data_IF_064252945365
#
_entry.id   IF_064252945365
#
_cell.length_a   1.000
_cell.length_b   1.000
_cell.length_c   1.000
_cell.angle_alpha   90.00
_cell.angle_beta   90.00
_cell.angle_gamma   90.00
#
_symmetry.space_group_name_H-M   'P 1'
#
loop_
_entity.id
_entity.type
_entity.pdbx_description
1 polymer ?
#
# COMPACT_ATOMS: atom_id res chain seq x y z
N UNK A 1 26.48 42.08 -53.76
CA UNK A 1 26.78 42.44 -52.42
C UNK A 1 26.22 40.85 -52.20
N UNK A 2 26.31 39.94 -51.75
CA UNK A 2 26.25 39.00 -50.95
C UNK A 2 24.84 38.27 -51.00
N UNK A 3 24.78 36.81 -51.76
CA UNK A 3 24.24 35.87 -51.63
C UNK A 3 24.47 35.36 -50.46
N UNK A 4 23.42 34.27 -50.09
CA UNK A 4 23.28 33.53 -48.69
C UNK A 4 22.62 32.45 -49.06
N UNK A 5 23.54 31.09 -49.12
CA UNK A 5 22.70 29.82 -49.39
C UNK A 5 22.24 29.18 -48.05
N UNK A 6 21.05 28.67 -48.19
CA UNK A 6 20.71 27.72 -47.43
C UNK A 6 20.68 26.59 -47.21
N UNK A 7 21.60 25.89 -46.23
CA UNK A 7 22.03 24.26 -46.30
C UNK A 7 21.49 23.55 -45.02
N UNK A 8 19.92 23.03 -45.22
CA UNK A 8 19.61 22.08 -44.46
C UNK A 8 20.42 20.45 -45.07
N UNK A 9 20.62 20.32 -43.84
CA UNK A 9 21.56 18.38 -44.48
C UNK A 9 20.63 17.50 -44.07
N UNK A 10 20.72 16.26 -45.05
CA UNK A 10 19.69 15.45 -45.11
C UNK A 10 20.28 14.47 -44.18
N UNK A 11 21.00 15.00 -43.14
CA UNK A 11 21.49 14.13 -41.56
C UNK A 11 20.34 14.20 -40.75
N UNK A 12 19.58 15.24 -40.72
CA UNK A 12 18.62 15.63 -39.71
C UNK A 12 17.23 14.66 -39.07
N UNK A 13 17.00 13.88 -40.80
CA UNK A 13 15.66 13.27 -40.63
C UNK A 13 15.92 11.67 -39.86
N UNK A 14 17.51 10.98 -39.81
CA UNK A 14 17.01 9.73 -39.25
C UNK A 14 17.53 9.96 -37.75
N UNK A 15 18.12 11.23 -37.67
CA UNK A 15 18.01 11.24 -36.27
C UNK A 15 16.89 11.65 -35.21
N UNK A 16 16.03 12.51 -36.18
CA UNK A 16 14.42 12.55 -35.65
C UNK A 16 13.79 11.07 -35.25
N UNK A 17 13.68 10.00 -36.40
CA UNK A 17 13.26 8.25 -36.52
C UNK A 17 13.53 7.93 -35.11
N UNK A 18 14.82 8.20 -34.77
CA UNK A 18 15.27 7.02 -33.93
C UNK A 18 15.13 7.48 -32.37
N UNK A 19 14.63 8.52 -32.36
CA UNK A 19 14.46 9.32 -30.84
C UNK A 19 12.69 9.19 -30.77
N UNK A 20 11.66 9.18 -31.61
CA UNK A 20 10.60 8.76 -31.76
C UNK A 20 10.49 7.17 -31.22
N UNK A 21 11.29 6.29 -32.47
CA UNK A 21 10.96 5.08 -31.82
C UNK A 21 11.37 4.64 -29.87
N UNK A 22 12.29 4.86 -29.66
CA UNK A 22 12.76 5.06 -28.38
C UNK A 22 12.03 5.50 -27.26
N UNK A 23 11.16 6.02 -27.54
CA UNK A 23 10.21 6.85 -26.85
C UNK A 23 8.85 6.24 -26.75
N UNK A 24 8.59 5.81 -27.92
CA UNK A 24 7.36 4.73 -28.29
C UNK A 24 7.43 3.63 -27.59
N UNK A 25 8.81 2.98 -26.94
CA UNK A 25 8.97 1.83 -26.31
C UNK A 25 9.00 1.88 -24.87
N UNK A 26 9.68 2.82 -24.46
CA UNK A 26 9.58 3.21 -22.96
C UNK A 26 8.35 3.41 -22.25
N UNK A 27 7.70 4.09 -23.17
CA UNK A 27 5.64 4.27 -22.96
C UNK A 27 5.13 2.95 -23.07
N UNK A 28 5.14 1.72 -23.85
CA UNK A 28 4.87 0.56 -24.01
C UNK A 28 5.36 -0.26 -22.79
N UNK A 29 6.59 0.29 -22.30
CA UNK A 29 6.93 -0.66 -21.15
C UNK A 29 6.79 0.00 -19.41
N UNK A 30 6.24 0.79 -19.44
CA UNK A 30 5.70 1.25 -18.49
C UNK A 30 3.71 0.97 -17.95
N UNK A 31 3.60 0.11 -19.40
CA UNK A 31 2.02 -0.77 -18.77
C UNK A 31 2.93 -1.72 -18.81
N UNK A 32 3.67 -2.30 -18.12
CA UNK A 32 3.68 -4.04 -17.59
C UNK A 32 2.81 -3.96 -16.55
N UNK A 33 1.26 -5.03 -16.77
CA UNK A 33 -0.19 -5.44 -16.17
C UNK A 33 0.43 -6.21 -14.11
N UNK A 34 0.51 -5.23 -13.28
CA UNK A 34 0.86 -5.75 -12.24
C UNK A 34 -0.63 -6.26 -11.64
N UNK A 35 -1.45 -6.53 -12.38
CA UNK A 35 -3.01 -6.67 -12.33
C UNK A 35 -3.62 -7.22 -12.97
N UNK A 36 -2.79 -8.17 -14.20
CA UNK A 36 -3.43 -8.76 -14.88
C UNK A 36 -3.79 -10.14 -14.56
N UNK A 37 -3.95 -10.57 -13.60
CA UNK A 37 -3.97 -12.38 -12.46
C UNK A 37 -5.31 -11.66 -12.56
N UNK A 38 -5.53 -10.49 -11.33
CA UNK A 38 -6.90 -10.13 -10.38
C UNK A 38 -8.28 -9.72 -11.72
N UNK A 39 -7.69 -9.15 -13.12
CA UNK A 39 -8.62 -8.72 -13.50
C UNK A 39 -8.99 -9.91 -14.55
N UNK A 40 -8.01 -10.85 -14.56
CA UNK A 40 -8.96 -12.34 -15.58
C UNK A 40 -9.25 -13.42 -14.56
N UNK A 41 -8.73 -13.10 -13.07
CA UNK A 41 -9.29 -14.98 -12.43
C UNK A 41 -9.67 -14.02 -11.61
N UNK A 42 -10.44 -12.61 -11.33
CA UNK A 42 -11.26 -12.17 -10.08
C UNK A 42 -10.59 -12.45 -8.71
N UNK A 43 -11.22 -11.75 -7.95
CA UNK A 43 -10.57 -12.14 -6.57
C UNK A 43 -10.40 -13.37 -6.54
N UNK A 44 -8.79 -14.10 -6.58
CA UNK A 44 -8.70 -15.26 -6.73
C UNK A 44 -8.83 -16.33 -5.24
N UNK A 45 -9.19 -17.28 -6.18
CA UNK A 45 -9.96 -18.03 -4.49
C UNK A 45 -8.79 -18.63 -3.74
N UNK A 46 -7.34 -18.28 -4.07
CA UNK A 46 -6.10 -18.35 -3.44
C UNK A 46 -6.33 -16.70 -2.43
N UNK A 47 -6.64 -17.19 -0.66
CA UNK A 47 -6.00 -16.51 0.24
C UNK A 47 -4.66 -16.58 0.64
N UNK A 48 -3.73 -15.78 -0.48
CA UNK A 48 -2.69 -15.63 -0.16
C UNK A 48 -2.18 -15.30 1.52
N UNK A 49 -1.04 -15.88 2.06
CA UNK A 49 -1.00 -15.92 3.41
C UNK A 49 -0.63 -14.67 4.04
N UNK A 50 0.13 -14.05 2.85
CA UNK A 50 0.81 -12.78 3.15
C UNK A 50 -0.17 -11.74 3.68
N UNK A 51 -1.05 -11.98 2.47
CA UNK A 51 -2.19 -10.47 2.87
C UNK A 51 -2.90 -10.91 3.79
N UNK A 52 -3.45 -11.50 4.61
CA UNK A 52 -4.11 -12.11 5.63
C UNK A 52 -3.55 -11.66 6.40
N UNK A 53 -2.51 -11.54 6.77
CA UNK A 53 -1.66 -10.99 7.97
C UNK A 53 -1.47 -9.42 8.27
N UNK A 54 -1.50 -8.73 6.83
CA UNK A 54 -1.79 -7.81 6.64
C UNK A 54 -2.80 -7.07 6.63
N UNK A 55 -3.97 -7.25 6.39
CA UNK A 55 -5.05 -7.00 6.23
C UNK A 55 -5.78 -7.39 7.90
N UNK A 56 -5.17 -8.45 8.43
CA UNK A 56 -5.73 -8.36 10.15
C UNK A 56 -4.89 -7.18 10.83
N UNK A 57 -3.38 -7.23 10.72
CA UNK A 57 -3.32 -6.26 11.39
C UNK A 57 -4.05 -4.68 11.14
N UNK A 58 -4.17 -4.31 9.87
CA UNK A 58 -5.04 -2.96 9.10
C UNK A 58 -5.93 -3.10 10.39
N UNK A 59 -6.78 -4.27 10.22
CA UNK A 59 -8.45 -4.46 11.04
C UNK A 59 -8.37 -4.19 12.35
N UNK A 60 -7.13 -4.63 12.90
CA UNK A 60 -7.00 -4.83 14.50
C UNK A 60 -6.86 -2.73 14.54
N UNK A 61 -5.76 -2.54 13.79
CA UNK A 61 -5.53 -0.98 14.30
C UNK A 61 -7.05 -0.25 13.97
N UNK A 62 -7.87 -0.43 13.50
CA UNK A 62 -9.23 -0.02 13.15
C UNK A 62 -9.79 -0.43 14.51
N UNK A 63 -10.29 -1.14 14.83
CA UNK A 63 -10.67 -1.12 15.80
C UNK A 63 -10.37 -1.07 16.89
N UNK A 64 -9.03 -0.65 17.09
CA UNK A 64 -8.25 0.10 18.51
C UNK A 64 -8.39 1.40 18.26
N UNK A 65 -8.74 1.95 17.12
CA UNK A 65 -9.05 3.55 16.54
C UNK A 65 -10.73 3.73 17.09
N UNK A 66 -11.61 2.89 16.71
CA UNK A 66 -12.60 2.95 16.91
C UNK A 66 -12.99 3.00 18.63
N UNK A 67 -12.58 1.98 19.19
CA UNK A 67 -12.67 1.76 20.18
C UNK A 67 -11.85 3.32 21.50
N UNK A 68 -10.98 3.70 20.67
CA UNK A 68 -10.57 4.83 21.30
C UNK A 68 -11.59 6.20 21.35
N UNK A 69 -12.22 6.09 19.69
CA UNK A 69 -12.63 6.99 19.80
C UNK A 69 -14.54 6.66 20.59
N UNK A 70 -14.60 5.50 20.78
CA UNK A 70 -15.60 5.02 21.61
C UNK A 70 -16.15 5.35 23.22
N UNK A 71 -14.56 5.94 23.45
CA UNK A 71 -14.12 6.16 25.04
C UNK A 71 -13.87 4.96 25.56
N UNK A 72 -13.86 3.90 25.06
CA UNK A 72 -13.72 2.60 25.82
C UNK A 72 -12.57 1.93 26.28
N UNK A 73 -11.05 3.46 25.57
CA UNK A 73 -9.92 3.34 26.81
C UNK A 73 -9.68 3.42 27.89
N UNK A 74 -10.40 4.35 28.74
CA UNK A 74 -10.19 3.90 30.11
C UNK A 74 -11.57 3.63 30.60
N UNK A 75 -12.50 2.47 30.37
CA UNK A 75 -13.06 1.46 30.57
C UNK A 75 -12.75 0.54 31.27
N UNK A 76 -12.84 -0.34 32.34
CA UNK A 76 -12.35 -1.05 33.41
C UNK A 76 -12.34 -2.59 32.29
N UNK A 77 -13.17 -2.60 32.05
CA UNK A 77 -13.40 -3.91 30.85
C UNK A 77 -12.64 -4.50 29.88
N UNK A 78 -12.27 -3.16 29.17
CA UNK A 78 -11.54 -3.36 27.72
C UNK A 78 -10.05 -3.19 27.96
N UNK A 79 -9.71 -2.55 28.84
CA UNK A 79 -8.11 -2.12 29.82
C UNK A 79 -7.63 -0.82 28.82
N UNK A 80 -6.20 -0.64 29.75
CA UNK A 80 -5.16 0.54 29.10
C UNK A 80 -5.23 -0.07 27.23
N UNK A 81 -4.93 0.36 26.16
CA UNK A 81 -4.88 0.02 24.96
C UNK A 81 -5.61 -0.14 23.77
N UNK A 82 -7.23 -0.19 24.58
CA UNK A 82 -8.15 -0.73 23.74
C UNK A 82 -8.37 -2.17 23.19
N UNK A 83 -7.59 -2.60 24.12
CA UNK A 83 -7.78 -4.25 23.90
C UNK A 83 -9.17 -5.03 24.25
N UNK A 84 -10.06 -5.18 22.98
CA UNK A 84 -11.75 -5.26 23.14
C UNK A 84 -11.32 -7.26 23.13
N UNK A 85 -12.29 -7.19 25.11
CA UNK A 85 -12.46 -8.30 25.09
C UNK A 85 -12.66 -9.96 23.71
N UNK A 86 -12.86 -10.68 24.53
CA UNK A 86 -13.37 -11.75 22.77
C UNK A 86 -14.96 -11.86 23.00
N UNK A 87 -15.30 -11.65 23.98
CA UNK A 87 -16.98 -11.96 24.46
C UNK A 87 -17.21 -10.63 25.33
N UNK A 88 -17.73 -9.59 24.64
CA UNK A 88 -18.76 -8.07 25.46
C UNK A 88 -19.38 -7.55 24.45
N UNK A 89 -20.42 -7.97 24.46
CA UNK A 89 -21.60 -7.21 24.22
C UNK A 89 -22.00 -6.13 24.00
N UNK A 90 -21.96 -5.29 25.12
CA UNK A 90 -21.38 -3.87 25.26
C UNK A 90 -20.62 -3.26 24.61
N UNK A 91 -19.48 -3.60 24.92
CA UNK A 91 -18.17 -2.58 24.16
C UNK A 91 -18.32 -3.04 22.70
N UNK A 92 -18.80 -4.37 22.19
CA UNK A 92 -18.65 -4.02 20.84
C UNK A 92 -19.79 -3.52 19.97
N UNK A 93 -21.01 -3.53 20.48
CA UNK A 93 -21.94 -2.66 20.12
C UNK A 93 -21.68 -1.26 20.31
N UNK A 94 -20.89 -0.80 20.95
CA UNK A 94 -20.40 0.72 21.23
C UNK A 94 -19.61 1.02 19.85
N UNK A 95 -18.49 0.36 19.53
CA UNK A 95 -17.35 0.06 18.80
C UNK A 95 -18.25 -0.12 17.53
N UNK A 96 -19.48 -1.18 17.11
CA UNK A 96 -20.39 -0.63 15.91
C UNK A 96 -20.85 0.60 16.08
N UNK A 97 -21.61 1.18 17.40
CA UNK A 97 -22.22 2.21 16.26
C UNK A 97 -21.05 3.26 16.45
N UNK A 98 -20.29 3.24 16.84
CA UNK A 98 -18.91 4.47 16.60
C UNK A 98 -18.45 4.31 15.09
N UNK A 99 -18.29 2.88 15.01
CA UNK A 99 -17.84 2.52 13.29
C UNK A 99 -18.93 3.01 12.10
N UNK A 100 -20.17 2.57 12.82
CA UNK A 100 -20.96 3.43 11.74
C UNK A 100 -21.01 5.01 11.42
N UNK A 101 -20.57 5.70 12.82
CA UNK A 101 -20.34 6.82 12.97
C UNK A 101 -19.17 7.34 12.00
N UNK A 102 -18.09 6.53 11.94
CA UNK A 102 -17.02 6.81 11.19
C UNK A 102 -17.21 6.63 9.44
N UNK A 103 -18.32 5.28 9.38
CA UNK A 103 -18.35 5.12 7.94
C UNK A 103 -19.33 6.40 7.02
N UNK A 104 -20.47 7.28 7.90
CA UNK A 104 -21.13 7.71 8.04
C UNK A 104 -20.24 9.04 7.86
N UNK A 105 -19.29 9.31 7.78
CA UNK A 105 -18.56 10.74 7.63
C UNK A 105 -17.76 10.48 6.57
N UNK A 106 -17.21 9.16 6.18
CA UNK A 106 -16.73 9.24 5.01
C UNK A 106 -18.03 8.82 3.60
N UNK A 107 -18.68 8.38 4.09
CA UNK A 107 -20.02 8.37 3.03
C UNK A 107 -20.59 10.06 2.62
N UNK A 108 -20.80 10.37 3.35
CA UNK A 108 -21.34 12.30 3.36
C UNK A 108 -19.88 13.12 2.74
N UNK A 109 -18.89 12.48 2.65
CA UNK A 109 -17.68 13.15 2.06
C UNK A 109 -17.07 12.72 0.65
N UNK A 110 -17.81 11.33 0.04
CA UNK A 110 -17.74 10.54 -0.77
C UNK A 110 -18.96 10.95 -1.68
N UNK A 111 -20.09 11.42 -1.18
CA UNK A 111 -21.13 11.99 -1.87
C UNK A 111 -21.04 13.41 -1.88
N UNK A 112 -20.40 14.15 -1.16
CA UNK A 112 -19.70 15.45 -1.64
C UNK A 112 -19.10 16.09 -2.75
N UNK A 113 -17.82 14.84 -2.59
CA UNK A 113 -17.59 14.53 -3.44
C UNK A 113 -17.46 14.47 -5.05
N UNK A 114 -19.03 13.62 -5.16
CA UNK A 114 -19.29 12.81 -6.15
C UNK A 114 -20.44 14.54 -6.74
N UNK A 115 -20.93 15.03 -6.20
CA UNK A 115 -21.71 16.18 -6.58
C UNK A 115 -20.44 17.31 -7.23
N UNK A 116 -19.49 17.75 -6.35
CA UNK A 116 -18.59 18.75 -7.38
C UNK A 116 -17.58 17.95 -8.54
N UNK A 117 -17.51 16.50 -8.63
CA UNK A 117 -16.94 16.09 -9.53
C UNK A 117 -18.11 16.50 -11.11
N UNK A 118 -19.26 16.21 -10.09
CA UNK A 118 -20.42 16.50 -11.11
C UNK A 118 -21.13 17.96 -11.81
N UNK A 119 -20.21 18.84 -10.72
CA UNK A 119 -20.63 20.21 -11.37
C UNK A 119 -19.58 20.80 -11.66
N UNK A 120 -18.17 20.34 -11.64
CA UNK A 120 -17.05 20.72 -12.65
C UNK A 120 -16.90 19.83 -14.20
N UNK A 121 -17.75 18.81 -14.49
CA UNK A 121 -18.17 18.39 -15.60
C UNK A 121 -18.25 19.03 -16.59
N UNK A 122 -19.13 20.32 -16.60
CA UNK A 122 -19.86 21.00 -17.67
C UNK A 122 -18.73 21.84 -18.21
N UNK A 123 -17.71 21.99 -17.63
CA UNK A 123 -16.64 22.94 -18.63
C UNK A 123 -16.22 21.91 -19.03
N UNK A 124 -15.37 20.67 -19.37
CA UNK A 124 -14.30 19.88 -18.60
C UNK A 124 -14.85 18.80 -19.95
N UNK A 125 -15.95 19.06 -20.84
CA UNK A 125 -15.94 17.76 -21.78
C UNK A 125 -14.78 17.77 -23.11
N UNK A 126 -13.70 19.08 -23.29
CA UNK A 126 -12.97 18.50 -24.72
C UNK A 126 -11.63 18.26 -24.27
N UNK A 127 -11.52 17.15 -23.19
CA UNK A 127 -10.08 16.77 -22.86
C UNK A 127 -10.14 15.15 -22.01
N UNK A 128 -11.22 14.61 -22.22
CA UNK A 128 -11.63 13.57 -21.83
C UNK A 128 -10.64 11.80 -22.82
N UNK A 129 -9.55 11.89 -23.42
CA UNK A 129 -9.02 10.75 -23.52
C UNK A 129 -7.65 9.91 -22.61
N UNK A 130 -7.88 10.47 -21.76
CA UNK A 130 -6.68 10.29 -20.28
C UNK A 130 -7.25 9.72 -19.15
N UNK A 131 -8.10 8.67 -19.47
CA UNK A 131 -8.66 8.12 -17.88
C UNK A 131 -7.95 6.76 -17.18
N UNK A 132 -6.73 6.23 -17.95
CA UNK A 132 -7.05 5.16 -17.39
C UNK A 132 -5.54 5.04 -16.51
N UNK A 133 -4.28 6.28 -16.29
CA UNK A 133 -3.29 6.30 -15.17
C UNK A 133 -3.70 7.16 -14.14
N UNK A 134 -4.84 7.95 -14.19
CA UNK A 134 -5.54 9.46 -13.23
C UNK A 134 -6.75 9.09 -12.25
N UNK A 135 -7.01 7.75 -12.43
CA UNK A 135 -7.79 7.83 -10.87
C UNK A 135 -7.22 7.83 -9.96
N UNK A 136 -6.31 7.12 -9.57
CA UNK A 136 -5.74 7.31 -7.92
C UNK A 136 -4.69 8.72 -8.11
N UNK A 137 -4.35 8.88 -8.89
CA UNK A 137 -3.40 10.47 -8.96
C UNK A 137 -4.63 11.79 -8.70
N UNK A 138 -5.97 11.69 -9.56
CA UNK A 138 -7.05 12.62 -9.79
C UNK A 138 -7.33 12.39 -7.77
N UNK A 139 -7.81 11.43 -7.45
CA UNK A 139 -8.22 11.13 -6.52
C UNK A 139 -7.71 11.64 -5.31
N UNK A 140 -6.08 11.46 -5.64
CA UNK A 140 -5.30 12.42 -4.54
C UNK A 140 -5.28 13.63 -4.50
N UNK A 141 -5.30 14.55 -6.00
CA UNK A 141 -5.53 16.04 -5.97
C UNK A 141 -6.79 16.58 -5.87
N UNK A 142 -8.28 15.95 -5.86
CA UNK A 142 -9.18 16.76 -5.82
C UNK A 142 -9.88 16.98 -4.06
N UNK A 143 -9.79 15.91 -3.10
CA UNK A 143 -9.74 15.74 -1.73
C UNK A 143 -9.53 14.47 -1.34
N UNK A 144 -8.02 14.56 -0.75
CA UNK A 144 -7.22 13.61 -0.68
C UNK A 144 -8.05 12.52 0.60
N UNK A 145 -8.82 12.91 1.25
CA UNK A 145 -9.44 12.60 2.70
C UNK A 145 -10.51 11.38 2.60
N UNK A 146 -11.37 11.40 1.72
CA UNK A 146 -12.60 10.79 1.75
C UNK A 146 -12.27 9.55 0.98
N UNK A 147 -11.95 9.64 -0.43
CA UNK A 147 -12.12 8.64 -1.19
C UNK A 147 -10.68 7.64 -0.98
N UNK A 148 -9.46 7.98 -0.48
CA UNK A 148 -8.69 7.35 0.45
C UNK A 148 -9.06 6.66 1.64
N UNK A 149 -9.99 7.63 2.50
CA UNK A 149 -10.53 6.55 3.62
C UNK A 149 -11.47 5.22 3.45
N UNK A 150 -12.14 5.74 2.35
CA UNK A 150 -13.66 4.45 1.41
C UNK A 150 -12.10 3.41 1.25
N UNK A 151 -11.15 3.56 0.61
CA UNK A 151 -10.39 2.71 0.38
C UNK A 151 -9.37 1.92 1.51
N UNK A 152 -9.51 2.69 2.29
CA UNK A 152 -8.31 2.20 4.05
C UNK A 152 -9.45 1.54 4.23
N UNK A 153 -10.57 1.63 4.56
CA UNK A 153 -11.60 1.11 5.10
C UNK A 153 -12.06 -0.34 3.81
N UNK A 154 -11.92 -0.15 3.15
CA UNK A 154 -12.47 -0.93 2.35
C UNK A 154 -11.42 -1.99 2.34
N UNK A 155 -9.85 -1.64 2.13
CA UNK A 155 -8.75 -2.63 2.13
C UNK A 155 -9.07 -3.39 3.57
N UNK A 156 -9.17 -2.32 4.55
CA UNK A 156 -9.20 -2.95 6.18
C UNK A 156 -10.29 -4.29 5.79
N UNK A 157 -11.33 -4.10 5.09
CA UNK A 157 -12.82 -4.97 5.00
C UNK A 157 -12.51 -5.94 4.03
N UNK A 158 -11.65 -5.61 3.20
CA UNK A 158 -11.64 -6.76 1.53
C UNK A 158 -12.50 -6.31 0.96
N UNK A 159 -12.78 -5.46 1.05
CA UNK A 159 -14.00 -5.00 0.47
C UNK A 159 -12.97 -4.07 -0.96
N UNK A 160 -12.66 -4.51 -2.03
CA UNK A 160 -11.82 -4.34 -3.03
C UNK A 160 -11.84 -2.61 -3.54
N UNK A 161 -11.20 -1.89 -3.62
CA UNK A 161 -11.05 -0.61 -3.74
C UNK A 161 -11.25 -0.70 -5.67
N UNK A 162 -10.42 -1.98 -6.33
CA UNK A 162 -10.32 -2.01 -7.48
C UNK A 162 -11.84 -2.22 -8.08
N UNK A 163 -13.00 -3.00 -7.45
CA UNK A 163 -14.63 -2.54 -8.00
C UNK A 163 -15.23 -1.60 -8.24
N UNK A 164 -14.51 -0.64 -7.76
CA UNK A 164 -14.68 1.33 -7.86
C UNK A 164 -14.11 1.42 -8.87
N UNK A 165 -12.96 1.58 -9.65
CA UNK A 165 -12.26 1.34 -10.65
C UNK A 165 -12.59 1.31 -12.03
N UNK A 166 -13.37 -0.04 -11.79
CA UNK A 166 -13.72 -0.86 -12.99
C UNK A 166 -15.33 -0.46 -13.48
N UNK A 167 -16.00 0.12 -12.84
CA UNK A 167 -17.62 0.45 -12.95
C UNK A 167 -17.32 1.09 -13.19
N UNK A 168 -18.67 1.31 -14.39
CA UNK A 168 -18.83 2.56 -15.34
C UNK A 168 -19.59 3.47 -14.90
N UNK A 169 -18.49 4.62 -14.28
CA UNK A 169 -19.22 5.75 -13.44
C UNK A 169 -19.54 7.04 -14.65
N UNK A 170 -20.42 6.46 -15.18
CA UNK A 170 -21.16 7.07 -16.31
C UNK A 170 -22.48 6.99 -15.93
N UNK A 171 -23.23 6.08 -15.05
CA UNK A 171 -24.82 5.80 -14.81
C UNK A 171 -24.97 7.00 -12.74
N UNK A 172 -23.73 6.83 -12.33
CA UNK A 172 -23.51 7.79 -11.06
C UNK A 172 -23.83 9.43 -11.75
N UNK A 173 -22.73 9.70 -12.49
CA UNK A 173 -22.79 11.14 -12.83
C UNK A 173 -23.65 11.57 -13.94
N UNK A 174 -24.68 10.66 -14.48
CA UNK A 174 -25.90 11.15 -15.17
C UNK A 174 -27.15 11.33 -14.23
N UNK A 175 -27.22 10.37 -13.33
CA UNK A 175 -28.34 10.70 -12.18
C UNK A 175 -28.00 11.79 -11.11
N UNK A 176 -29.48 12.44 -10.95
CA UNK A 176 -29.04 13.69 -9.96
C UNK A 176 -28.65 13.47 -8.69
N UNK A 177 -27.72 14.36 -8.18
CA UNK A 177 -27.00 13.99 -7.09
C UNK A 177 -27.95 13.84 -5.57
N UNK A 178 -29.09 14.81 -6.02
CA UNK A 178 -30.57 14.61 -4.89
C UNK A 178 -30.89 13.15 -4.60
N UNK A 179 -30.86 12.72 -5.70
CA UNK A 179 -31.39 11.06 -5.85
C UNK A 179 -30.97 10.39 -5.38
N UNK A 180 -29.31 10.23 -5.62
CA UNK A 180 -28.44 9.76 -4.92
C UNK A 180 -27.82 9.65 -3.78
N UNK A 181 -28.01 11.09 -2.90
CA UNK A 181 -27.96 11.23 -1.79
C UNK A 181 -29.45 10.72 -1.04
N UNK A 182 -31.00 11.07 -1.59
CA UNK A 182 -31.65 10.58 -1.15
C UNK A 182 -31.47 8.84 -0.50
N UNK A 183 -31.50 7.95 -2.06
CA UNK A 183 -31.08 7.22 -1.82
C UNK A 183 -29.97 6.56 -0.19
N UNK A 184 -29.13 6.92 -0.29
CA UNK A 184 -28.09 6.49 0.40
C UNK A 184 -28.05 6.69 1.95
N UNK A 185 -29.01 8.18 2.19
CA UNK A 185 -29.45 8.51 3.48
C UNK A 185 -30.50 7.47 4.10
N UNK A 186 -31.61 7.12 3.01
CA UNK A 186 -32.57 6.29 3.47
C UNK A 186 -32.14 4.84 3.90
N UNK A 187 -31.09 4.51 3.37
CA UNK A 187 -31.04 3.05 3.30
C UNK A 187 -29.95 3.16 4.80
N UNK A 188 -29.19 4.10 4.74
CA UNK A 188 -28.61 4.52 6.19
C UNK A 188 -29.76 4.13 7.40
N UNK A 189 -30.33 5.22 7.10
CA UNK A 189 -31.82 4.61 8.12
C UNK A 189 -31.98 3.89 8.55
N UNK A 190 -32.68 3.69 7.60
CA UNK A 190 -33.12 1.45 7.43
C UNK A 190 -32.11 0.43 8.50
N UNK A 191 -31.21 1.01 7.78
CA UNK A 191 -30.02 -0.02 8.47
C UNK A 191 -30.23 0.37 9.80
N UNK A 192 -29.40 1.60 10.09
CA UNK A 192 -29.66 1.98 11.86
C UNK A 192 -31.07 1.61 11.99
N UNK A 193 -32.02 1.80 11.52
CA UNK A 193 -33.81 1.26 12.27
C UNK A 193 -33.25 0.12 12.67
N UNK A 194 -33.37 -0.72 11.79
CA UNK A 194 -33.23 -2.46 11.80
C UNK A 194 -32.28 -3.21 12.78
N UNK A 195 -31.19 -2.43 13.25
CA UNK A 195 -30.14 -2.63 13.73
C UNK A 195 -30.17 -2.05 15.31
N UNK A 196 -31.10 -1.39 15.33
CA UNK A 196 -30.65 -1.12 16.97
C UNK A 196 -31.32 -2.06 17.62
N UNK A 197 -32.13 -2.78 17.29
CA UNK A 197 -32.80 -4.40 18.01
C UNK A 197 -31.19 -5.59 18.20
N UNK A 198 -30.42 -4.90 17.66
CA UNK A 198 -28.97 -5.94 17.55
C UNK A 198 -28.56 -5.53 18.41
N UNK A 199 -27.73 -7.10 18.93
CA UNK A 199 -26.45 -6.63 20.30
C UNK A 199 -25.14 -7.32 19.23
N UNK A 200 -24.17 -6.89 19.30
CA UNK A 200 -22.72 -7.45 19.03
C UNK A 200 -21.96 -7.74 20.24
N UNK A 201 -21.94 -9.30 20.41
CA UNK A 201 -20.88 -9.80 21.50
C UNK A 201 -19.70 -10.11 20.89
N UNK A 202 -19.27 -10.35 19.89
CA UNK A 202 -18.12 -10.57 19.12
C UNK A 202 -17.47 -9.76 17.56
N UNK A 203 -16.01 -9.95 17.76
CA UNK A 203 -15.16 -9.01 16.47
C UNK A 203 -15.97 -9.95 15.73
N UNK A 204 -16.36 -10.84 15.16
CA UNK A 204 -16.73 -11.13 13.67
C UNK A 204 -17.92 -10.51 13.63
N UNK A 205 -18.81 -10.57 14.31
CA UNK A 205 -20.62 -10.07 14.43
C UNK A 205 -20.35 -8.57 14.53
N UNK A 206 -19.40 -7.89 14.70
CA UNK A 206 -19.13 -6.62 14.61
C UNK A 206 -18.44 -6.24 13.19
N UNK A 207 -17.63 -6.68 12.75
CA UNK A 207 -16.84 -7.06 11.55
C UNK A 207 -17.83 -6.67 10.20
N UNK A 208 -18.90 -7.69 10.37
CA UNK A 208 -19.78 -8.08 9.90
C UNK A 208 -20.84 -7.11 9.41
N UNK A 209 -21.41 -6.83 10.76
CA UNK A 209 -22.38 -5.26 10.57
C UNK A 209 -21.52 -4.31 9.85
N UNK A 210 -20.16 -3.62 10.22
CA UNK A 210 -19.76 -2.84 9.57
C UNK A 210 -19.62 -2.83 8.26
N UNK A 211 -19.41 -3.85 7.73
CA UNK A 211 -19.13 -4.46 6.47
C UNK A 211 -20.19 -4.28 5.61
N UNK A 212 -21.72 -4.71 6.30
CA UNK A 212 -23.14 -4.47 5.54
C UNK A 212 -23.37 -3.17 5.25
N UNK A 213 -23.00 -2.03 6.38
CA UNK A 213 -22.91 -1.17 6.85
C UNK A 213 -22.60 -0.50 4.92
N UNK A 214 -20.84 -0.34 5.45
CA UNK A 214 -20.20 0.01 4.46
C UNK A 214 -20.64 0.08 3.05
N UNK A 215 -21.36 -1.37 2.94
CA UNK A 215 -21.72 -1.24 1.11
C UNK A 215 -23.00 -0.54 1.30
N UNK A 216 -24.13 0.13 1.99
CA UNK A 216 -24.73 0.93 1.49
C UNK A 216 -23.87 2.51 0.22
N UNK A 217 -22.73 2.91 1.05
CA UNK A 217 -22.14 3.45 0.60
C UNK A 217 -21.13 3.38 -0.59
N UNK A 218 -21.17 1.79 -1.35
CA UNK A 218 -20.70 1.55 -2.46
C UNK A 218 -21.40 2.12 -3.53
N UNK A 219 -20.72 2.34 -4.82
CA UNK A 219 -21.12 2.89 -5.75
C UNK A 219 -22.20 2.14 -6.84
N UNK A 220 -21.44 0.74 -6.68
CA UNK A 220 -22.21 -0.36 -7.32
C UNK A 220 -23.56 -0.51 -6.32
N UNK A 221 -23.79 -0.36 -5.14
CA UNK A 221 -24.73 -0.83 -4.35
C UNK A 221 -25.96 0.18 -4.91
N UNK A 222 -25.26 1.86 -4.41
CA UNK A 222 -26.10 3.14 -4.74
C UNK A 222 -26.71 2.67 -6.38
N UNK A 223 -26.23 2.46 -7.63
CA UNK A 223 -26.57 2.50 -8.97
C UNK A 223 -27.09 0.98 -8.72
N UNK A 224 -27.33 0.29 -8.12
CA UNK A 224 -28.32 -0.99 -8.00
C UNK A 224 -29.53 -0.52 -7.38
N UNK A 225 -29.28 0.18 -6.04
CA UNK A 225 -30.50 0.39 -5.53
C UNK A 225 -31.40 1.62 -6.01
N UNK A 226 -30.98 2.41 -7.54
CA UNK A 226 -31.27 3.18 -8.43
C UNK A 226 -32.12 2.76 -9.48
N UNK A 227 -31.41 1.72 -10.08
CA UNK A 227 -32.18 0.94 -10.85
C UNK A 227 -32.95 0.44 -10.41
N UNK A 228 -33.04 -0.63 -9.51
CA UNK A 228 -33.93 -1.12 -8.58
C UNK A 228 -35.16 -0.13 -8.23
N UNK A 229 -34.88 0.80 -8.10
CA UNK A 229 -36.01 2.11 -7.47
C UNK A 229 -36.98 2.35 -9.13
N UNK A 230 -36.01 2.44 -9.96
CA UNK A 230 -36.44 2.80 -11.08
C UNK A 230 -37.46 1.55 -11.84
N UNK A 231 -37.30 0.30 -11.81
CA UNK A 231 -38.17 -0.53 -12.20
C UNK A 231 -39.03 -1.43 -11.31
N UNK A 232 -38.98 -1.08 -10.06
CA UNK A 232 -40.38 -0.86 -8.95
C UNK A 232 -41.75 0.20 -9.31
N UNK A 233 -40.90 1.25 -9.63
CA UNK A 233 -41.09 2.17 -9.69
C UNK A 233 -42.42 2.75 -11.65
N UNK A 234 -41.50 1.83 -11.86
CA UNK A 234 -42.06 1.52 -13.29
C UNK A 234 -43.34 0.32 -12.90
N UNK A 235 -42.94 -0.52 -12.50
CA UNK A 235 -44.11 -1.41 -11.44
C UNK A 235 -45.12 -1.76 -10.81
N UNK A 236 -45.38 0.24 -10.27
CA UNK A 236 -45.89 0.59 -9.34
C UNK A 236 -45.75 -0.52 -7.67
N UNK A 237 -44.70 -1.32 -7.74
CA UNK A 237 -44.18 -2.15 -6.27
C UNK A 237 -43.45 -1.07 -5.38
N UNK A 238 -44.18 -1.35 -4.10
CA UNK A 238 -43.58 -0.39 -3.06
C UNK A 238 -42.15 -1.65 -2.96
N UNK A 239 -41.01 -0.70 -2.13
CA UNK A 239 -40.00 -1.88 -2.19
C UNK A 239 -39.73 -2.42 -1.00
N UNK A 240 -39.65 -3.45 -0.53
CA UNK A 240 -39.87 -4.23 0.12
C UNK A 240 -38.54 -5.15 0.21
N UNK A 241 -38.66 -5.55 2.13
CA UNK A 241 -36.88 -6.55 2.52
C UNK A 241 -36.70 -7.32 1.45
N UNK A 242 -37.26 -8.04 0.96
CA UNK A 242 -37.17 -9.55 0.07
C UNK A 242 -36.87 -8.94 -1.62
N UNK A 243 -36.56 -7.64 -2.44
CA UNK A 243 -36.41 -7.18 -3.14
C UNK A 243 -35.05 -6.18 -3.12
N UNK A 244 -34.87 -6.11 -1.96
CA UNK A 244 -33.79 -5.31 -1.61
C UNK A 244 -32.49 -6.03 -1.56
N UNK A 245 -31.26 -5.65 -2.59
CA UNK A 245 -29.76 -6.70 -2.17
C UNK A 245 -29.46 -6.42 -0.96
N UNK A 246 -29.94 -5.46 -0.23
CA UNK A 246 -29.25 -5.54 1.33
C UNK A 246 -29.77 -5.98 1.80
N UNK A 247 -29.72 -7.79 2.20
CA UNK A 247 -29.85 -8.23 3.45
C UNK A 247 -29.30 -7.67 4.78
N UNK A 248 -30.14 -7.65 5.65
CA UNK A 248 -30.21 -7.04 7.41
C UNK A 248 -29.07 -7.95 7.47
N UNK A 249 -28.19 -7.49 8.14
CA UNK A 249 -27.12 -8.52 8.87
C UNK A 249 -27.79 -9.58 9.65
N UNK A 250 -28.13 -10.78 9.48
CA UNK A 250 -28.55 -12.15 10.13
C UNK A 250 -27.60 -12.44 11.53
N UNK A 251 -27.54 -11.24 12.32
CA UNK A 251 -27.12 -11.48 13.41
C UNK A 251 -28.23 -11.98 14.64
N UNK A 252 -28.52 -13.18 14.33
CA UNK A 252 -29.41 -13.89 14.90
C UNK A 252 -28.34 -14.33 16.17
N UNK A 253 -28.56 -14.04 17.41
CA UNK A 253 -27.62 -14.13 18.46
C UNK A 253 -27.74 -15.87 18.33
N UNK A 254 -26.56 -16.28 18.29
CA UNK A 254 -26.49 -18.13 18.66
C UNK A 254 -26.91 -18.29 20.08
N UNK A 255 -28.14 -18.26 20.25
CA UNK A 255 -28.70 -18.53 21.57
C UNK A 255 -28.78 -20.46 21.36
N UNK A 256 -27.54 -20.31 21.06
CA UNK A 256 -27.52 -21.73 20.74
C UNK A 256 -25.97 -22.43 20.33
N UNK A 257 -24.93 -21.47 21.66
CA UNK A 257 -23.85 -22.42 21.47
C UNK A 257 -24.49 -23.68 23.21
N UNK A 258 -25.00 -24.66 22.48
CA UNK A 258 -25.10 -25.66 23.51
C UNK A 258 -23.70 -25.76 23.27
N UNK A 259 -22.77 -26.04 24.14
CA UNK A 259 -21.49 -26.46 24.21
C UNK A 259 -21.86 -27.88 23.28
N UNK A 260 -20.52 -27.71 21.81
CA UNK A 260 -20.06 -28.90 21.72
C UNK A 260 -19.07 -29.57 22.26
N UNK A 261 -19.66 -29.75 23.67
CA UNK A 261 -18.78 -30.79 23.85
C UNK A 261 -17.92 -31.68 22.80
N UNK A 262 -17.07 -31.57 22.94
CA UNK A 262 -15.88 -32.42 21.98
C UNK A 262 -15.91 -33.93 22.66
N UNK A 263 -16.71 -34.44 22.45
CA UNK A 263 -16.74 -35.97 23.13
C UNK A 263 -15.01 -36.70 22.84
N UNK A 264 -14.75 -36.17 21.55
CA UNK A 264 -13.59 -36.91 21.43
C UNK A 264 -12.23 -35.53 21.41
N UNK A 265 -11.21 -35.95 22.36
CA UNK A 265 -10.43 -35.23 22.46
C UNK A 265 -9.33 -35.90 21.72
N UNK A 266 -9.65 -34.76 20.11
CA UNK A 266 -8.74 -34.32 18.73
C UNK A 266 -7.29 -33.73 19.59
N UNK A 267 -6.89 -35.14 19.97
CA UNK A 267 -5.23 -34.23 20.25
C UNK A 267 -4.48 -34.65 18.77
N UNK A 268 -4.95 -33.34 18.21
CA UNK A 268 -3.94 -32.99 17.46
C UNK A 268 -2.60 -32.87 17.88
N UNK A 269 -2.04 -33.91 18.28
CA UNK A 269 -0.60 -33.09 18.43
C UNK A 269 -0.23 -32.31 17.53
N UNK A 270 -0.30 -31.10 16.95
CA UNK A 270 0.08 -30.22 16.60
C UNK A 270 1.53 -30.30 17.19
N UNK A 271 2.42 -30.68 16.30
CA UNK A 271 3.85 -31.01 16.82
C UNK A 271 4.53 -29.29 16.20
N UNK A 272 4.30 -28.48 16.80
CA UNK A 272 4.88 -26.90 16.40
C UNK A 272 5.97 -27.20 15.91
N UNK A 273 6.36 -27.63 14.66
CA UNK A 273 7.54 -27.91 14.19
C UNK A 273 7.82 -26.45 13.87
N UNK A 274 8.55 -25.99 15.20
CA UNK A 274 8.91 -24.59 14.44
C UNK A 274 10.70 -24.37 14.18
N UNK A 275 10.40 -23.39 13.03
CA UNK A 275 11.39 -23.90 11.80
C UNK A 275 13.18 -23.71 12.93
N UNK A 276 14.17 -24.23 12.62
CA UNK A 276 15.48 -24.14 13.23
C UNK A 276 16.01 -22.53 13.21
N UNK A 277 16.62 -22.03 14.04
CA UNK A 277 16.67 -20.58 14.31
C UNK A 277 17.97 -20.61 12.63
N UNK A 278 17.74 -19.26 12.59
CA UNK A 278 19.55 -18.93 11.26
C UNK A 278 20.69 -18.99 12.07
N UNK A 279 21.49 -19.62 11.95
CA UNK A 279 23.19 -19.60 12.28
C UNK A 279 23.59 -17.95 12.82
N UNK A 280 23.88 -16.96 13.62
CA UNK A 280 24.55 -16.04 13.82
C UNK A 280 23.72 -15.05 14.40
N UNK A 281 22.04 -14.91 13.52
CA UNK A 281 20.97 -13.96 13.80
C UNK A 281 20.85 -13.39 15.45
N UNK A 282 21.24 -14.61 16.06
CA UNK A 282 21.10 -14.46 17.78
C UNK A 282 21.22 -12.92 17.99
N UNK A 283 22.50 -12.68 17.70
CA UNK A 283 23.55 -11.18 18.62
C UNK A 283 22.05 -10.25 17.82
N UNK A 284 21.97 -10.36 16.41
CA UNK A 284 21.60 -8.96 15.74
C UNK A 284 20.24 -8.56 16.21
N UNK A 285 19.13 -9.73 15.94
CA UNK A 285 17.88 -9.35 16.71
C UNK A 285 17.59 -9.71 17.91
N UNK A 286 16.70 -8.97 18.41
CA UNK A 286 15.88 -9.31 19.78
C UNK A 286 15.09 -10.35 19.34
N UNK A 287 14.45 -10.94 18.21
CA UNK A 287 13.52 -11.47 18.19
C UNK A 287 14.26 -12.78 17.26
N UNK A 288 13.62 -14.25 17.61
CA UNK A 288 14.17 -15.19 16.69
C UNK A 288 13.95 -15.27 15.03
N UNK A 289 15.04 -15.41 14.51
CA UNK A 289 15.01 -15.43 12.89
C UNK A 289 15.38 -16.97 12.49
N UNK A 290 13.58 -17.13 11.63
CA UNK A 290 14.19 -18.12 10.63
C UNK A 290 15.50 -18.20 9.58
N UNK A 291 15.53 -19.37 9.00
CA UNK A 291 16.35 -19.40 8.01
C UNK A 291 15.37 -18.54 6.79
N UNK A 292 13.86 -18.44 6.72
CA UNK A 292 13.87 -18.48 5.55
C UNK A 292 13.22 -16.69 6.02
N UNK A 293 13.45 -16.72 6.71
CA UNK A 293 13.24 -15.14 7.10
C UNK A 293 14.39 -13.97 7.11
N UNK A 294 15.36 -15.30 7.49
CA UNK A 294 17.20 -14.62 7.08
C UNK A 294 17.61 -14.24 5.98
N UNK A 295 17.02 -14.84 4.98
CA UNK A 295 16.79 -15.19 3.28
C UNK A 295 16.32 -13.76 2.74
N UNK A 296 15.05 -13.96 3.46
CA UNK A 296 13.84 -12.65 2.95
C UNK A 296 14.82 -11.30 3.07
N UNK A 297 15.27 -11.16 4.38
CA UNK A 297 16.59 -10.09 4.98
C UNK A 297 17.41 -9.93 3.86
N UNK A 298 18.53 -10.64 3.87
CA UNK A 298 19.33 -10.34 3.28
C UNK A 298 19.06 -10.20 1.50
N UNK A 299 17.72 -10.63 1.03
CA UNK A 299 17.22 -9.93 -0.30
C UNK A 299 17.06 -8.47 -0.39
N UNK A 300 16.17 -8.21 0.74
CA UNK A 300 15.77 -6.64 1.03
C UNK A 300 16.72 -5.82 1.18
N UNK A 301 18.21 -6.26 1.62
CA UNK A 301 18.99 -5.84 1.92
C UNK A 301 20.22 -5.37 0.69
N UNK A 302 19.79 -5.99 -0.30
CA UNK A 302 20.26 -6.21 -1.95
C UNK A 302 21.20 -7.15 -1.72
N UNK A 303 21.71 -8.45 -1.19
CA UNK A 303 22.70 -9.52 -1.35
C UNK A 303 21.89 -10.21 -2.26
N UNK A 304 22.78 -10.63 -3.11
CA UNK A 304 22.69 -11.67 -4.45
C UNK A 304 23.39 -12.51 -4.38
N UNK A 305 22.93 -13.92 -5.22
CA UNK A 305 23.53 -14.92 -5.41
C UNK A 305 23.88 -15.82 -3.79
N UNK A 306 25.28 -16.33 -3.96
CA UNK A 306 25.62 -16.70 -2.69
C UNK A 306 25.74 -16.29 -1.73
N UNK A 307 25.56 -14.99 -1.68
CA UNK A 307 25.92 -13.87 -0.13
C UNK A 307 24.21 -14.14 0.49
N UNK A 308 22.96 -14.67 -0.26
CA UNK A 308 21.65 -14.70 0.31
C UNK A 308 21.61 -16.22 1.18
N UNK A 309 22.66 -16.78 1.55
CA UNK A 309 22.47 -17.96 2.06
C UNK A 309 22.07 -18.45 3.63
N UNK A 310 21.72 -17.22 4.24
CA UNK A 310 20.77 -17.19 5.47
C UNK A 310 21.19 -17.09 6.41
N UNK A 311 22.84 -16.70 6.57
CA UNK A 311 23.79 -16.83 8.00
C UNK A 311 23.96 -15.59 7.97
N UNK A 312 24.03 -15.27 9.16
CA UNK A 312 24.91 -14.05 9.93
C UNK A 312 25.98 -13.63 8.99
N UNK A 313 26.37 -13.10 8.22
CA UNK A 313 27.76 -13.03 8.38
C UNK A 313 28.09 -11.22 7.79
N UNK A 314 30.22 -11.33 7.66
CA UNK A 314 29.91 -9.83 7.97
C UNK A 314 29.73 -8.75 6.79
N UNK A 315 29.41 -9.43 5.62
CA UNK A 315 28.13 -8.74 4.74
C UNK A 315 26.63 -8.64 4.76
N UNK A 316 26.09 -9.40 5.39
CA UNK A 316 25.01 -9.07 6.50
C UNK A 316 25.17 -7.91 7.45
N UNK A 317 25.79 -8.16 8.01
CA UNK A 317 25.87 -7.04 9.28
C UNK A 317 26.17 -5.72 8.63
N UNK A 318 27.37 -5.75 7.48
CA UNK A 318 27.76 -4.81 6.79
C UNK A 318 26.78 -3.62 6.09
N UNK A 319 25.20 -4.65 5.43
CA UNK A 319 24.21 -4.43 5.31
C UNK A 319 23.34 -3.67 5.84
N UNK A 320 23.05 -4.50 6.78
CA UNK A 320 21.95 -4.43 8.18
C UNK A 320 22.16 -2.74 8.72
N UNK A 321 24.13 -2.36 8.59
CA UNK A 321 24.28 -0.97 9.19
C UNK A 321 24.08 0.06 8.52
N UNK A 322 23.99 -0.18 6.84
CA UNK A 322 23.80 0.78 6.23
C UNK A 322 22.32 0.79 6.37
N UNK A 323 21.07 -0.37 6.46
CA UNK A 323 19.56 -0.26 6.69
C UNK A 323 19.24 0.67 8.02
N UNK A 324 20.03 0.12 9.55
CA UNK A 324 20.04 1.14 10.14
C UNK A 324 20.26 2.54 10.09
N UNK A 325 21.47 3.07 9.54
CA UNK A 325 22.03 4.15 9.24
C UNK A 325 20.61 5.07 8.48
N UNK A 326 19.87 4.71 7.94
CA UNK A 326 18.83 5.12 7.28
C UNK A 326 17.79 4.90 7.71
N UNK A 327 17.23 6.25 8.62
CA UNK A 327 15.79 6.27 9.29
C UNK A 327 14.93 7.54 8.53
N UNK A 328 13.58 7.64 8.61
CA UNK A 328 12.80 8.71 7.65
C UNK A 328 12.95 9.85 8.03
N UNK A 329 14.00 10.10 9.34
CA UNK A 329 14.18 10.99 10.29
C UNK A 329 15.73 11.42 9.91
N UNK A 330 16.20 10.52 9.22
CA UNK A 330 17.82 10.74 9.19
C UNK A 330 18.05 10.37 7.31
N UNK A 331 17.64 11.03 6.64
CA UNK A 331 17.59 10.18 5.26
C UNK A 331 18.82 10.42 4.97
N UNK A 332 19.65 9.67 4.38
CA UNK A 332 20.79 9.27 4.01
C UNK A 332 22.09 10.49 4.06
N UNK A 333 22.53 10.26 4.94
CA UNK A 333 23.48 11.16 5.55
C UNK A 333 24.52 10.69 7.00
N UNK A 334 23.92 9.79 7.72
CA UNK A 334 24.83 9.50 8.71
C UNK A 334 26.24 8.76 8.40
N UNK A 335 27.15 9.86 8.75
CA UNK A 335 28.39 9.92 9.15
C UNK A 335 29.15 8.55 9.44
N UNK A 336 28.46 8.28 10.59
CA UNK A 336 29.09 6.77 11.35
C UNK A 336 28.07 5.90 11.04
N UNK A 337 27.87 5.12 10.06
CA UNK A 337 26.88 4.44 9.36
C UNK A 337 27.43 3.21 10.13
N UNK A 338 29.15 3.04 10.28
CA UNK A 338 29.58 1.65 10.08
C UNK A 338 29.95 1.58 11.68
N UNK A 339 29.50 2.63 12.26
CA UNK A 339 29.38 1.99 14.04
C UNK A 339 28.04 1.95 14.73
N UNK A 340 26.68 1.56 13.49
CA UNK A 340 25.79 1.56 14.09
C UNK A 340 25.27 0.71 14.60
N UNK A 341 24.63 0.03 15.74
CA UNK A 341 24.26 -1.23 16.76
C UNK A 341 23.31 -1.47 16.13
N UNK A 342 23.52 -2.86 15.33
CA UNK A 342 22.04 -3.57 14.52
C UNK A 342 21.43 -3.82 16.06
N UNK A 343 19.69 -3.80 15.85
CA UNK A 343 19.06 -3.97 16.92
C UNK A 343 17.32 -4.10 15.96
N UNK A 344 17.34 -5.11 15.29
CA UNK A 344 15.80 -5.16 14.79
C UNK A 344 14.78 -5.44 15.53
N UNK A 345 13.93 -4.88 15.32
CA UNK A 345 12.70 -5.05 16.27
C UNK A 345 11.54 -5.58 15.21
N UNK A 346 10.69 -6.29 15.68
CA UNK A 346 9.33 -6.92 14.38
C UNK A 346 9.25 -5.82 13.50
N UNK A 347 8.50 -4.49 13.78
CA UNK A 347 8.41 -3.77 12.96
C UNK A 347 8.98 -3.60 12.04
N UNK A 348 10.50 -3.46 11.93
CA UNK A 348 11.96 -3.36 11.18
C UNK A 348 12.13 -4.58 10.48
N UNK A 349 11.71 -5.61 10.67
CA UNK A 349 12.09 -7.24 10.49
C UNK A 349 10.87 -7.06 9.01
N UNK A 350 9.77 -6.47 9.82
CA UNK A 350 8.62 -6.63 8.25
C UNK A 350 9.03 -5.79 7.20
N UNK A 351 9.55 -4.08 7.03
CA UNK A 351 10.14 -3.43 6.57
C UNK A 351 11.25 -3.99 5.78
N UNK A 352 11.76 -5.25 6.09
CA UNK A 352 13.14 -5.55 5.69
C UNK A 352 11.95 -6.62 5.01
N UNK A 353 11.12 -6.94 4.45
CA UNK A 353 10.54 -7.84 3.72
C UNK A 353 10.51 -7.54 2.25
N UNK A 354 10.82 -6.30 2.26
CA UNK A 354 10.40 -5.39 0.46
C UNK A 354 11.77 -6.03 -0.55
N UNK A 355 11.57 -6.31 -1.47
CA UNK A 355 12.61 -6.86 -2.48
C UNK A 355 13.58 -5.83 -2.70
N UNK A 356 14.54 -6.08 -2.84
CA UNK A 356 15.62 -4.57 -4.11
C UNK A 356 14.65 -4.67 -5.24
N UNK A 357 14.70 -3.42 -6.19
CA UNK A 357 14.59 -3.53 -7.28
C UNK A 357 16.29 -4.17 -7.90
N UNK A 358 15.76 -4.55 -9.58
CA UNK A 358 17.23 -4.86 -10.16
C UNK A 358 17.87 -3.57 -10.07
N UNK A 359 19.12 -4.15 -10.60
CA UNK A 359 20.45 -3.20 -9.76
C UNK A 359 20.79 -2.43 -9.21
N UNK A 360 20.03 -2.39 -8.15
CA UNK A 360 20.58 -1.88 -6.80
C UNK A 360 21.52 -3.11 -5.80
N UNK A 361 22.82 -2.59 -5.59
CA UNK A 361 23.70 -3.57 -4.66
C UNK A 361 23.53 -3.70 -3.10
N UNK A 362 22.85 -2.22 -2.92
CA UNK A 362 22.34 -1.99 -1.40
C UNK A 362 21.30 -0.99 -1.18
N UNK A 363 20.76 -1.48 0.10
CA UNK A 363 19.32 -0.51 0.56
C UNK A 363 19.65 1.14 0.44
N UNK A 364 20.96 1.77 0.07
CA UNK A 364 21.11 2.83 -0.06
C UNK A 364 20.34 3.18 -1.65
N UNK A 365 20.89 2.33 -2.16
CA UNK A 365 20.74 2.30 -3.86
C UNK A 365 19.52 1.98 -4.17
N UNK A 366 18.64 1.06 -3.69
CA UNK A 366 17.67 0.74 -3.37
C UNK A 366 16.60 1.94 -3.23
N UNK A 367 16.91 2.59 -2.01
CA UNK A 367 16.24 4.05 -1.55
C UNK A 367 16.33 5.00 -2.48
N UNK A 368 17.64 5.61 -2.95
CA UNK A 368 17.99 6.01 -4.20
C UNK A 368 16.71 5.84 -5.64
N UNK A 369 16.76 4.71 -5.95
CA UNK A 369 15.86 4.27 -7.05
C UNK A 369 14.46 4.35 -6.84
N UNK A 370 14.39 3.55 -5.61
CA UNK A 370 12.52 3.76 -5.37
C UNK A 370 12.16 4.96 -5.15
N UNK A 371 12.65 4.82 -3.66
CA UNK A 371 11.63 6.18 -2.93
C UNK A 371 12.38 7.66 -3.36
N UNK A 372 13.26 8.18 -3.61
CA UNK A 372 13.96 9.49 -4.08
C UNK A 372 14.84 9.29 -5.38
N UNK A 373 14.12 8.90 -6.56
CA UNK A 373 14.41 9.26 -8.00
C UNK A 373 15.01 10.71 -8.31
N UNK A 374 14.95 11.51 -7.79
CA UNK A 374 15.00 12.85 -7.92
C UNK A 374 16.75 12.82 -7.15
N UNK A 375 17.14 12.70 -6.17
CA UNK A 375 17.87 12.34 -5.24
C UNK A 375 18.87 11.17 -5.63
N UNK A 376 18.44 9.87 -6.67
CA UNK A 376 19.61 9.19 -7.45
C UNK A 376 19.69 10.12 -8.40
N UNK A 377 19.21 11.09 -9.34
CA UNK A 377 19.49 11.77 -10.46
C UNK A 377 20.67 12.54 -10.08
N UNK A 378 20.66 13.32 -8.87
CA UNK A 378 21.63 13.83 -8.18
C UNK A 378 22.67 13.12 -8.02
N UNK A 379 22.67 12.20 -7.56
CA UNK A 379 24.37 11.39 -7.33
C UNK A 379 24.69 11.20 -8.34
N UNK A 380 23.98 10.55 -9.41
CA UNK A 380 24.51 10.26 -10.88
C UNK A 380 25.28 11.29 -11.25
N UNK A 381 24.44 12.76 -11.09
CA UNK A 381 24.97 13.71 -11.90
C UNK A 381 26.40 14.22 -11.42
N UNK A 382 26.37 14.19 -10.00
CA UNK A 382 27.73 14.56 -9.02
C UNK A 382 28.91 13.74 -9.42
N UNK A 383 28.48 12.15 -9.45
CA UNK A 383 29.84 11.12 -9.92
C UNK A 383 30.10 11.42 -11.63
N UNK A 384 29.79 11.80 -12.58
CA UNK A 384 29.86 12.18 -13.67
C UNK A 384 30.93 13.34 -13.78
N UNK A 385 30.24 14.45 -13.14
CA UNK A 385 30.89 15.50 -13.27
C UNK A 385 32.23 15.32 -12.40
N UNK A 386 32.32 14.62 -11.50
CA UNK A 386 33.52 14.39 -10.73
C UNK A 386 34.71 13.60 -11.85
N UNK A 387 33.97 12.64 -12.44
CA UNK A 387 34.98 11.62 -13.52
C UNK A 387 34.62 11.88 -15.02
N UNK A 388 34.62 13.69 -15.16
CA UNK A 388 34.72 13.74 -16.32
C UNK A 388 34.26 12.81 -17.34
N UNK A 389 32.92 12.08 -16.72
CA UNK A 389 32.23 11.45 -18.25
C UNK A 389 31.05 11.47 -18.67
N UNK A 390 31.06 12.20 -20.10
CA UNK A 390 29.90 12.33 -20.61
C UNK A 390 29.15 11.37 -21.32
N UNK A 391 28.80 10.55 -21.00
CA UNK A 391 27.77 9.69 -21.08
C UNK A 391 26.45 9.92 -20.27
N UNK A 392 25.56 10.53 -20.60
CA UNK A 392 23.95 10.46 -20.14
C UNK A 392 23.06 9.27 -19.51
N UNK A 393 23.97 8.20 -19.82
CA UNK A 393 22.69 7.16 -19.28
C UNK A 393 22.78 7.50 -17.58
N UNK A 394 21.59 7.03 -17.35
CA UNK A 394 20.71 7.56 -16.32
C UNK A 394 20.88 6.67 -14.53
N UNK A 395 20.85 5.41 -15.35
CA UNK A 395 21.48 4.01 -14.28
C UNK A 395 23.06 3.84 -13.45
N UNK A 396 22.98 3.86 -12.15
CA UNK A 396 23.85 3.16 -11.74
C UNK A 396 24.74 2.40 -12.21
N UNK A 397 24.27 1.02 -13.19
CA UNK A 397 24.85 0.20 -13.74
C UNK A 397 26.05 0.40 -14.48
N UNK A 398 25.77 1.52 -15.30
CA UNK A 398 26.97 2.15 -16.14
C UNK A 398 27.59 2.92 -15.42
N UNK A 399 27.61 3.31 -14.12
CA UNK A 399 28.30 4.39 -13.68
C UNK A 399 29.43 3.59 -12.42
N UNK A 400 29.19 2.58 -12.37
CA UNK A 400 30.10 1.08 -11.69
C UNK A 400 31.49 1.47 -11.53
N UNK A 401 31.98 1.56 -12.73
CA UNK A 401 33.85 2.14 -12.37
C UNK A 401 33.77 3.27 -12.41
N UNK A 402 33.12 4.22 -12.61
CA UNK A 402 32.92 5.67 -11.98
C UNK A 402 33.06 5.45 -10.39
N UNK A 403 32.21 4.78 -10.13
CA UNK A 403 31.91 4.42 -8.49
C UNK A 403 33.36 3.70 -8.28
N UNK A 404 34.07 2.92 -8.66
CA UNK A 404 35.29 2.52 -7.97
C UNK A 404 36.12 2.97 -8.36
N UNK A 405 36.49 3.72 -8.91
CA UNK A 405 37.44 5.48 -9.32
C UNK A 405 37.52 6.22 -8.00
N UNK A 406 36.31 6.28 -8.27
CA UNK A 406 36.12 7.63 -7.05
C UNK A 406 36.29 7.14 -5.63
N UNK A 407 36.24 6.10 -5.18
CA UNK A 407 35.48 5.30 -3.73
C UNK A 407 37.55 4.94 -3.72
N UNK A 408 37.89 4.65 -4.70
CA UNK A 408 39.65 4.63 -4.73
C UNK A 408 40.25 5.60 -4.37
N UNK A 409 40.01 7.05 -5.50
CA UNK A 409 40.52 8.29 -5.69
C UNK A 409 40.67 9.17 -3.73
N UNK A 410 39.04 9.06 -3.03
CA UNK A 410 38.77 9.38 -1.88
C UNK A 410 39.22 8.59 -0.82
N UNK A 411 40.23 7.25 -1.15
CA UNK A 411 39.87 6.07 -0.40
C UNK A 411 39.02 5.81 0.92
N UNK A 412 37.78 5.26 0.38
CA UNK A 412 36.72 5.10 0.84
C UNK A 412 37.27 3.66 1.10
N UNK A 413 36.35 3.49 2.25
CA UNK A 413 36.70 1.66 2.98
C UNK A 413 35.90 0.95 2.38
N UNK A 414 35.92 -0.11 1.44
CA UNK A 414 35.63 -1.04 0.30
C UNK A 414 34.60 -2.52 0.99
N UNK A 415 34.86 -1.67 2.70
CA UNK A 415 33.83 -3.17 3.44
C UNK A 415 34.63 -4.17 2.85
N UNK A 416 33.69 -5.42 3.99
CA UNK A 416 34.09 -6.39 4.12
C UNK A 416 34.12 -7.48 2.91
N UNK A 417 35.07 -7.96 2.34
CA UNK A 417 35.85 -9.25 0.95
C UNK A 417 35.66 -8.08 -0.03
N UNK A 418 35.43 -6.74 -0.15
CA UNK A 418 35.20 -5.59 -0.88
C UNK A 418 33.94 -5.66 -1.18
N UNK A 419 33.09 -5.56 -0.28
CA UNK A 419 31.60 -6.04 -1.09
C UNK A 419 31.08 -4.54 -1.72
N UNK A 420 31.53 -3.18 -1.02
CA UNK A 420 31.44 -1.81 -1.35
C UNK A 420 32.23 -1.28 -2.55
N UNK A 421 33.15 -2.17 -3.21
CA UNK A 421 34.03 -1.27 -4.07
C UNK A 421 33.18 -0.82 -5.32
N UNK A 422 32.18 -1.14 -5.35
CA UNK A 422 31.64 -0.81 -7.02
C UNK A 422 30.02 -0.10 -6.74
N UNK A 423 30.00 0.26 -5.17
CA UNK A 423 28.37 0.43 -4.36
C UNK A 423 28.66 1.69 -3.82
N UNK A 424 27.34 2.73 -4.30
CA UNK A 424 27.05 3.65 -3.35
C UNK A 424 26.59 3.69 -1.59
N UNK A 425 27.78 4.56 -1.59
CA UNK A 425 27.26 3.81 0.33
C UNK A 425 27.08 5.10 1.13
N UNK A 426 26.62 5.24 2.27
CA UNK A 426 26.48 6.54 3.15
C UNK A 426 27.36 7.40 3.01
N UNK A 427 28.30 7.16 2.92
CA UNK A 427 30.18 7.99 3.41
C UNK A 427 30.85 8.66 1.52
N UNK A 428 30.33 7.64 0.81
CA UNK A 428 30.29 8.16 -0.72
C UNK A 428 29.37 8.98 -0.91
N UNK A 429 28.04 9.05 -0.65
CA UNK A 429 26.57 9.65 -0.90
C UNK A 429 27.41 11.02 -0.03
N UNK A 430 27.78 11.12 1.33
CA UNK A 430 27.91 12.50 2.14
C UNK A 430 29.24 13.13 1.45
N UNK A 431 30.26 12.11 0.61
CA UNK A 431 31.38 13.13 0.14
C UNK A 431 30.91 13.34 -1.38
N UNK A 432 30.08 13.54 -1.99
CA UNK A 432 29.39 13.26 -3.44
C UNK A 432 28.41 14.71 -2.93
N UNK A 433 27.87 14.77 -2.27
CA UNK A 433 26.22 15.62 -2.21
C UNK A 433 26.99 16.91 -0.92
N UNK A 434 28.01 16.69 -0.10
CA UNK A 434 28.03 17.87 1.32
C UNK A 434 29.18 18.86 -0.13
N UNK A 435 29.04 20.21 0.17
CA UNK A 435 29.68 20.97 -0.21
C UNK A 435 31.60 20.62 0.20
N UNK A 436 32.62 20.93 -0.88
CA UNK A 436 33.82 20.66 -0.02
C UNK A 436 34.03 22.21 0.18
N UNK A 437 33.94 22.48 1.68
CA UNK A 437 34.81 23.74 1.95
C UNK A 437 36.39 24.06 1.91
#
# INVERSE_FOLDING_TARGET
>A
MRSGNSACGHQGVLLCGRLLAAFLVLVLAACAPAGENYLRNGIGSSLAPADIRNSTQTLDQYFALLCSQAGLSSSPDVGTGCRMPAFDERAWTVVVLQGMNDIDRRCDAYLEWLDDRKRSRAPLLSQVNAVRNTTTTIMALANPDSAIALSIVGEAFGLLTRSIENYHSRLLLEIESSTVNSVVIQERFRFRRETQTFTYSNRPAAEYALRSYLRICLPFAIESQINDLSTLGARRELPRSDNSLFQSPAVTPMLGAAPLQATAPVTTRVVERRPPPAEGWATASQIRIDEATAKAIQRAICLTGSDVDGNFGPKTQAGLKIFESISPQNPLGASDWRNATINLSPPQVNDLKTECVPNAKNYVENQLLTRNPSMGALVSKAIRDRTSVTDNSLGFTSLRPQITKLRDDLKLDNGPEGMFTDQITPDLFNALVKPQD
#
